data_IF_744753740321
#
_entry.id   IF_744753740321
#
_cell.length_a   1.000
_cell.length_b   1.000
_cell.length_c   1.000
_cell.angle_alpha   90.00
_cell.angle_beta   90.00
_cell.angle_gamma   90.00
#
_symmetry.space_group_name_H-M   'P 1'
#
loop_
_entity.id
_entity.type
_entity.pdbx_description
1 polymer ?
#
# COMPACT_ATOMS: atom_id res chain seq x y z
N UNK A 1 15.77 -32.76 -37.48
CA UNK A 1 15.09 -30.88 -37.64
C UNK A 1 13.35 -31.05 -37.34
N UNK A 2 12.56 -31.63 -37.60
CA UNK A 2 10.59 -31.45 -37.31
C UNK A 2 10.68 -31.23 -35.65
N UNK A 3 11.57 -32.31 -34.79
CA UNK A 3 10.91 -32.23 -33.16
C UNK A 3 12.12 -31.23 -32.71
N UNK A 4 13.06 -30.74 -33.05
CA UNK A 4 13.82 -29.73 -32.46
C UNK A 4 13.37 -28.06 -32.71
N UNK A 5 12.31 -27.95 -34.13
CA UNK A 5 12.15 -27.29 -34.14
C UNK A 5 10.38 -26.40 -33.46
N UNK A 6 9.92 -27.90 -33.28
CA UNK A 6 8.91 -27.46 -32.51
C UNK A 6 9.61 -27.86 -30.45
N UNK A 7 10.15 -28.35 -29.86
CA UNK A 7 10.95 -27.72 -28.89
C UNK A 7 11.61 -26.04 -29.46
N UNK A 8 11.76 -25.87 -29.96
CA UNK A 8 12.17 -24.69 -30.29
C UNK A 8 11.04 -23.48 -30.38
N UNK A 9 10.16 -23.56 -30.96
CA UNK A 9 8.79 -22.81 -30.85
C UNK A 9 8.43 -22.98 -29.57
N UNK A 10 8.26 -24.27 -28.58
CA UNK A 10 8.00 -23.80 -27.43
C UNK A 10 8.53 -23.34 -26.43
N UNK A 11 10.00 -23.14 -26.24
CA UNK A 11 10.55 -22.10 -25.63
C UNK A 11 10.15 -21.22 -26.33
N UNK A 12 10.56 -20.49 -27.90
CA UNK A 12 10.29 -19.39 -28.05
C UNK A 12 9.09 -18.85 -27.20
N UNK A 13 8.21 -19.59 -27.50
CA UNK A 13 6.57 -19.28 -26.56
C UNK A 13 6.96 -18.99 -24.93
N UNK A 14 7.64 -19.79 -24.31
CA UNK A 14 7.44 -19.44 -22.79
C UNK A 14 8.60 -17.86 -22.36
N UNK A 15 9.28 -17.80 -23.73
CA UNK A 15 10.33 -16.13 -23.29
C UNK A 15 9.30 -15.14 -23.85
N UNK A 16 8.79 -15.52 -25.06
CA UNK A 16 7.54 -14.33 -25.52
C UNK A 16 6.53 -14.18 -24.34
N UNK A 17 6.16 -15.03 -23.84
CA UNK A 17 5.08 -15.16 -22.61
C UNK A 17 5.56 -14.14 -21.37
N UNK A 18 7.00 -15.14 -20.96
CA UNK A 18 7.74 -14.26 -19.88
C UNK A 18 8.09 -12.65 -20.20
N UNK A 19 8.56 -12.20 -21.67
CA UNK A 19 8.77 -10.48 -21.81
C UNK A 19 7.22 -10.03 -21.80
N UNK A 20 6.09 -11.00 -22.46
CA UNK A 20 4.74 -10.27 -22.20
C UNK A 20 3.79 -10.09 -23.87
N UNK A 21 4.75 -10.96 -24.95
CA UNK A 21 4.53 -10.29 -26.04
C UNK A 21 4.39 -11.69 -27.20
N UNK A 22 3.61 -10.89 -28.44
CA UNK A 22 3.70 -12.25 -29.40
C UNK A 22 4.78 -12.89 -30.22
N UNK A 23 5.10 -14.16 -30.41
CA UNK A 23 6.04 -14.97 -30.65
C UNK A 23 6.49 -14.44 -32.02
N UNK A 24 5.75 -14.11 -32.76
CA UNK A 24 6.31 -13.06 -33.84
C UNK A 24 7.33 -12.09 -33.38
N UNK A 25 6.87 -11.26 -32.92
CA UNK A 25 7.57 -10.30 -32.21
C UNK A 25 8.59 -10.26 -31.73
N UNK A 26 8.86 -11.34 -30.94
CA UNK A 26 10.08 -11.86 -30.24
C UNK A 26 11.36 -12.01 -31.21
N UNK A 27 10.57 -12.79 -32.26
CA UNK A 27 11.73 -12.98 -33.30
C UNK A 27 11.48 -12.22 -34.61
N UNK A 28 11.29 -11.22 -34.82
CA UNK A 28 11.10 -9.51 -35.17
C UNK A 28 12.15 -8.80 -35.10
N UNK A 29 11.70 -8.53 -33.53
CA UNK A 29 12.12 -7.29 -33.36
C UNK A 29 12.83 -7.49 -31.35
N UNK A 30 13.89 -8.03 -30.87
CA UNK A 30 14.14 -8.13 -29.46
C UNK A 30 14.18 -6.50 -28.90
N UNK A 31 14.72 -5.81 -29.66
CA UNK A 31 15.24 -4.82 -28.97
C UNK A 31 14.07 -3.34 -28.31
N UNK A 32 12.80 -3.05 -28.73
CA UNK A 32 11.80 -2.32 -28.11
C UNK A 32 10.84 -3.13 -26.82
N UNK A 33 11.22 -4.38 -27.35
CA UNK A 33 10.64 -5.09 -25.97
C UNK A 33 11.07 -5.22 -24.47
N UNK A 34 12.18 -4.57 -24.38
CA UNK A 34 12.71 -4.06 -23.27
C UNK A 34 11.88 -3.36 -22.65
N UNK A 35 11.58 -2.48 -22.94
CA UNK A 35 10.94 -1.60 -22.29
C UNK A 35 9.41 -1.31 -21.75
N UNK A 36 8.99 -2.42 -21.99
CA UNK A 36 7.78 -3.00 -21.11
C UNK A 36 8.42 -3.94 -19.42
N UNK A 37 9.62 -4.03 -19.65
CA UNK A 37 10.10 -5.11 -18.61
C UNK A 37 10.21 -3.94 -17.30
N UNK A 38 10.26 -3.88 -16.48
CA UNK A 38 10.28 -3.57 -15.17
C UNK A 38 12.21 -3.36 -15.31
N UNK A 39 12.28 -2.32 -14.61
CA UNK A 39 13.65 -1.80 -14.98
C UNK A 39 14.38 -2.99 -13.95
N UNK A 40 14.62 -3.20 -12.89
CA UNK A 40 15.44 -4.36 -11.90
C UNK A 40 15.32 -5.62 -12.81
N UNK A 41 14.55 -6.27 -13.74
CA UNK A 41 14.45 -7.33 -14.87
C UNK A 41 14.99 -7.33 -15.94
N UNK A 42 15.13 -6.13 -16.19
CA UNK A 42 15.27 -5.61 -17.46
C UNK A 42 16.68 -6.44 -18.40
N UNK A 43 18.11 -6.25 -17.35
CA UNK A 43 19.28 -6.74 -17.67
C UNK A 43 19.33 -8.24 -17.63
N UNK A 44 18.42 -8.58 -17.14
CA UNK A 44 18.63 -10.29 -17.14
C UNK A 44 17.02 -11.01 -18.18
N UNK A 45 16.92 -10.12 -19.17
CA UNK A 45 15.79 -10.12 -20.12
C UNK A 45 17.45 -10.31 -21.29
N UNK A 46 17.84 -9.18 -20.81
CA UNK A 46 18.33 -9.14 -22.38
C UNK A 46 19.59 -9.96 -22.23
N UNK A 47 19.90 -10.52 -21.17
CA UNK A 47 21.05 -11.81 -21.23
C UNK A 47 20.49 -13.02 -21.39
N UNK A 48 19.44 -13.27 -20.98
CA UNK A 48 18.58 -14.28 -21.56
C UNK A 48 17.83 -14.17 -22.88
N UNK A 49 17.92 -13.06 -23.62
CA UNK A 49 17.35 -13.13 -25.18
C UNK A 49 18.45 -13.56 -25.67
N UNK A 50 20.17 -12.67 -25.26
CA UNK A 50 21.27 -13.27 -26.33
C UNK A 50 21.64 -14.43 -25.83
N UNK A 51 21.64 -15.21 -25.06
CA UNK A 51 21.68 -16.71 -25.37
C UNK A 51 20.40 -17.36 -25.45
N UNK A 52 19.65 -16.93 -25.86
CA UNK A 52 18.55 -17.79 -27.13
C UNK A 52 19.27 -17.66 -28.16
N UNK A 53 19.23 -16.37 -28.40
CA UNK A 53 19.95 -16.25 -30.26
C UNK A 53 21.43 -17.37 -30.45
N UNK A 54 22.03 -17.17 -29.29
CA UNK A 54 23.41 -17.41 -29.63
C UNK A 54 23.27 -19.33 -29.84
N UNK A 55 22.02 -19.80 -29.23
CA UNK A 55 21.52 -21.46 -28.51
C UNK A 55 21.65 -21.84 -30.10
N UNK A 56 20.85 -20.93 -31.29
CA UNK A 56 21.14 -21.98 -33.11
C UNK A 56 22.05 -21.91 -33.11
N UNK A 57 23.41 -21.65 -32.79
CA UNK A 57 24.60 -22.13 -33.38
C UNK A 57 24.93 -23.13 -32.69
N UNK A 58 24.61 -23.33 -32.21
CA UNK A 58 25.55 -24.50 -30.64
C UNK A 58 24.28 -25.46 -31.08
N UNK A 59 24.79 -26.71 -32.28
CA UNK A 59 24.29 -27.81 -32.79
C UNK A 59 24.63 -29.01 -31.83
N UNK A 60 25.62 -29.28 -30.82
CA UNK A 60 25.84 -29.76 -29.83
C UNK A 60 25.19 -29.65 -28.55
N UNK A 61 24.87 -30.78 -27.77
CA UNK A 61 23.65 -30.32 -26.84
C UNK A 61 22.74 -29.06 -27.08
N UNK A 62 22.21 -28.70 -27.99
CA UNK A 62 20.94 -27.99 -28.20
C UNK A 62 19.97 -27.91 -27.53
N UNK A 63 19.05 -29.31 -27.06
CA UNK A 63 18.02 -29.99 -26.41
C UNK A 63 18.65 -29.66 -24.95
N UNK A 64 19.11 -29.76 -24.23
CA UNK A 64 19.87 -29.13 -23.13
C UNK A 64 19.69 -27.77 -22.90
N UNK A 65 20.99 -26.66 -23.59
CA UNK A 65 21.18 -25.40 -23.73
C UNK A 65 19.53 -25.09 -23.27
N UNK A 66 18.82 -25.71 -25.04
CA UNK A 66 17.23 -24.76 -25.02
C UNK A 66 16.21 -24.90 -23.53
N UNK A 67 16.54 -25.88 -22.78
CA UNK A 67 15.40 -26.39 -21.55
C UNK A 67 16.23 -25.87 -20.64
N UNK A 68 17.59 -25.38 -20.23
CA UNK A 68 17.79 -24.19 -19.57
C UNK A 68 17.87 -22.88 -19.99
N UNK A 69 17.61 -22.43 -20.78
CA UNK A 69 17.03 -21.13 -20.80
C UNK A 69 15.44 -21.43 -20.88
N UNK A 70 14.59 -22.17 -21.35
CA UNK A 70 13.21 -22.23 -21.14
C UNK A 70 12.74 -22.43 -19.24
N UNK A 71 13.97 -23.06 -18.23
CA UNK A 71 13.34 -22.81 -16.79
C UNK A 71 13.95 -21.77 -16.68
N UNK A 72 15.42 -20.86 -17.14
CA UNK A 72 15.06 -19.82 -16.35
C UNK A 72 14.28 -18.72 -16.90
N UNK A 73 13.82 -19.00 -18.50
CA UNK A 73 12.83 -17.67 -18.66
C UNK A 73 11.54 -17.88 -17.59
N UNK A 74 11.24 -19.61 -17.28
CA UNK A 74 9.64 -19.53 -16.26
C UNK A 74 10.46 -18.82 -14.76
N UNK A 75 12.02 -18.81 -14.42
CA UNK A 75 11.73 -18.21 -13.00
C UNK A 75 12.41 -16.66 -13.39
N UNK A 76 12.11 -16.10 -14.51
CA UNK A 76 12.31 -14.67 -14.72
C UNK A 76 10.73 -14.39 -15.13
N UNK A 77 9.76 -15.15 -15.64
CA UNK A 77 8.82 -14.63 -15.55
C UNK A 77 7.76 -15.08 -14.06
N UNK A 78 8.27 -15.82 -13.03
CA UNK A 78 7.91 -15.56 -12.23
C UNK A 78 8.43 -14.36 -10.95
N UNK A 79 9.53 -13.79 -11.29
CA UNK A 79 9.99 -12.59 -10.53
C UNK A 79 9.30 -11.66 -11.50
N UNK A 80 8.98 -11.87 -12.46
CA UNK A 80 8.24 -10.26 -13.13
C UNK A 80 6.56 -10.60 -12.39
N UNK A 81 6.42 -11.37 -12.39
CA UNK A 81 5.00 -11.82 -11.73
C UNK A 81 4.93 -10.97 -10.45
N UNK A 82 5.53 -11.23 -9.92
CA UNK A 82 5.99 -10.70 -8.36
C UNK A 82 6.34 -8.92 -8.27
N UNK A 83 7.38 -8.93 -9.61
CA UNK A 83 7.52 -7.11 -9.60
C UNK A 83 6.75 -6.18 -9.93
N UNK A 84 5.96 -6.67 -10.66
CA UNK A 84 4.54 -6.16 -11.40
C UNK A 84 3.59 -5.17 -10.58
N UNK A 85 3.69 -4.05 -10.12
CA UNK A 85 3.53 -3.79 -9.02
C UNK A 85 3.55 -3.16 -7.98
N UNK A 86 4.96 -3.45 -7.84
CA UNK A 86 6.31 -3.13 -7.21
C UNK A 86 7.09 -1.32 -7.82
N UNK A 87 6.35 -0.20 -7.25
CA UNK A 87 7.81 0.88 -7.76
C UNK A 87 8.80 0.32 -7.33
N UNK A 88 10.27 0.76 -8.21
CA UNK A 88 11.70 0.25 -8.42
C UNK A 88 11.78 0.82 -7.06
N UNK A 89 11.55 1.72 -6.59
CA UNK A 89 11.72 1.91 -4.84
C UNK A 89 11.69 1.34 -3.88
N UNK A 90 10.55 0.31 -4.24
CA UNK A 90 9.66 -0.22 -2.98
C UNK A 90 9.74 -1.91 -2.70
N UNK A 91 10.98 -1.81 -3.85
CA UNK A 91 11.58 -3.39 -4.02
C UNK A 91 12.97 -4.14 -2.94
N UNK A 92 12.17 -5.07 -2.39
CA UNK A 92 12.90 -5.29 -0.98
C UNK A 92 14.48 -5.74 -1.50
N UNK A 93 15.49 -5.10 -0.68
CA UNK A 93 16.38 -5.60 -0.45
C UNK A 93 17.27 -6.82 -1.07
N UNK A 94 16.68 -7.89 -0.02
CA UNK A 94 16.97 -8.82 -0.22
C UNK A 94 16.72 -9.41 -1.57
N UNK A 95 15.33 -9.11 -2.56
CA UNK A 95 14.50 -9.61 -3.48
C UNK A 95 15.74 -9.01 -4.92
N UNK A 96 16.26 -7.50 -4.32
CA UNK A 96 16.79 -7.18 -5.34
C UNK A 96 17.99 -8.05 -5.49
N UNK A 97 18.88 -8.35 -4.27
CA UNK A 97 20.25 -9.10 -4.06
C UNK A 97 19.86 -10.44 -5.18
N UNK A 98 18.77 -11.05 -4.50
CA UNK A 98 18.25 -12.45 -5.54
C UNK A 98 18.04 -12.19 -7.59
N UNK A 99 17.37 -11.27 -7.55
CA UNK A 99 17.71 -10.78 -9.06
C UNK A 99 18.87 -10.51 -9.44
N UNK A 100 19.57 -9.94 -9.24
CA UNK A 100 21.01 -9.57 -9.21
C UNK A 100 22.19 -10.89 -9.31
N UNK A 101 21.78 -11.85 -8.60
CA UNK A 101 22.63 -13.01 -8.33
C UNK A 101 21.97 -13.90 -10.15
N UNK A 102 20.65 -13.86 -10.12
CA UNK A 102 20.16 -14.51 -11.30
C UNK A 102 20.74 -14.20 -12.73
N UNK A 103 20.72 -12.32 -12.86
CA UNK A 103 21.52 -11.76 -13.97
C UNK A 103 22.59 -12.63 -13.53
N UNK A 104 23.62 -12.64 -12.88
CA UNK A 104 24.89 -12.89 -12.86
C UNK A 104 24.96 -14.50 -13.24
N UNK A 105 24.14 -15.32 -13.07
CA UNK A 105 23.89 -16.65 -13.36
C UNK A 105 23.98 -16.51 -14.89
N UNK A 106 22.89 -15.97 -15.50
CA UNK A 106 22.77 -15.83 -16.88
C UNK A 106 23.63 -15.53 -17.29
N UNK A 107 24.32 -14.38 -17.19
CA UNK A 107 25.93 -14.17 -17.92
C UNK A 107 26.64 -15.41 -17.94
N UNK A 108 27.12 -15.73 -16.54
CA UNK A 108 27.78 -17.32 -17.00
C UNK A 108 27.60 -17.91 -17.88
N UNK A 109 26.29 -18.09 -17.81
CA UNK A 109 25.50 -19.10 -18.77
C UNK A 109 26.23 -18.45 -20.22
N UNK A 110 25.30 -17.14 -20.59
CA UNK A 110 25.66 -16.55 -21.86
C UNK A 110 27.91 -16.40 -22.33
N UNK A 111 28.41 -16.61 -21.20
CA UNK A 111 30.07 -16.94 -21.44
C UNK A 111 29.84 -17.97 -22.04
N UNK A 112 29.36 -19.23 -21.03
CA UNK A 112 29.63 -19.92 -20.76
C UNK A 112 28.91 -20.80 -22.80
N UNK A 113 28.26 -20.67 -23.29
CA UNK A 113 27.66 -20.42 -24.21
C UNK A 113 28.49 -20.56 -25.38
N UNK A 114 28.95 -19.12 -25.47
CA UNK A 114 29.63 -18.13 -26.27
C UNK A 114 31.02 -18.84 -26.55
N UNK A 115 31.83 -19.59 -25.36
CA UNK A 115 32.67 -20.52 -25.25
C UNK A 115 32.84 -21.65 -26.11
N UNK A 116 31.33 -22.50 -25.96
CA UNK A 116 31.09 -23.61 -26.80
C UNK A 116 31.03 -23.29 -28.22
N UNK A 117 30.18 -22.21 -28.96
CA UNK A 117 30.19 -21.65 -30.61
C UNK A 117 31.81 -21.78 -30.51
N UNK A 118 32.91 -20.88 -30.11
CA UNK A 118 34.95 -20.40 -30.04
C UNK A 118 35.36 -21.52 -30.36
N UNK A 119 34.42 -22.56 -29.52
CA UNK A 119 35.56 -24.01 -29.41
C UNK A 119 34.86 -24.99 -31.43
N UNK A 120 36.07 -25.53 -31.88
CA UNK A 120 35.64 -26.36 -33.00
C UNK A 120 34.82 -27.69 -32.81
N UNK A 121 33.81 -28.25 -33.67
CA UNK A 121 33.45 -29.46 -33.13
C UNK A 121 34.01 -30.64 -32.63
N UNK A 122 34.91 -30.83 -33.23
CA UNK A 122 35.71 -31.84 -32.64
C UNK A 122 36.15 -31.69 -31.10
N UNK A 123 36.72 -31.22 -30.64
CA UNK A 123 36.64 -30.36 -29.32
C UNK A 123 35.06 -30.51 -28.19
N UNK A 124 34.53 -30.25 -29.31
CA UNK A 124 32.66 -30.03 -28.16
C UNK A 124 32.44 -31.96 -28.11
N UNK A 125 32.69 -32.42 -29.06
CA UNK A 125 32.58 -34.09 -29.08
C UNK A 125 33.41 -34.90 -28.01
N UNK A 126 34.81 -34.37 -28.28
CA UNK A 126 35.67 -35.20 -27.15
C UNK A 126 34.93 -34.74 -25.60
N UNK A 127 35.09 -33.79 -25.71
CA UNK A 127 34.33 -32.92 -23.95
C UNK A 127 32.98 -32.76 -23.27
N UNK A 128 32.08 -33.89 -24.31
CA UNK A 128 30.54 -33.61 -24.75
C UNK A 128 29.94 -33.97 -22.86
N UNK A 129 30.96 -35.12 -21.73
CA UNK A 129 30.68 -35.30 -20.87
C UNK A 129 31.02 -34.08 -19.85
N UNK A 130 31.92 -33.27 -19.86
CA UNK A 130 32.18 -31.97 -19.08
C UNK A 130 31.30 -31.15 -19.84
N UNK A 131 30.62 -30.98 -20.71
CA UNK A 131 29.79 -29.89 -21.24
C UNK A 131 28.37 -30.28 -20.78
N UNK A 132 28.19 -31.13 -20.56
CA UNK A 132 26.75 -31.48 -19.73
C UNK A 132 26.73 -31.43 -18.50
N UNK A 133 28.10 -31.73 -17.84
CA UNK A 133 27.90 -31.98 -15.71
C UNK A 133 27.48 -30.67 -15.71
N UNK A 134 28.71 -29.31 -16.73
CA UNK A 134 28.72 -27.79 -16.22
C UNK A 134 26.90 -27.45 -16.86
N UNK A 135 26.34 -28.07 -17.44
CA UNK A 135 24.58 -27.82 -17.45
C UNK A 135 23.83 -28.23 -16.99
N UNK A 136 24.49 -29.39 -16.34
CA UNK A 136 23.89 -30.02 -14.95
C UNK A 136 24.01 -29.09 -13.90
N UNK A 137 25.03 -28.50 -13.55
CA UNK A 137 25.58 -27.57 -12.73
C UNK A 137 25.06 -26.00 -12.85
N UNK A 138 24.61 -25.71 -13.93
CA UNK A 138 24.04 -24.41 -13.83
C UNK A 138 22.35 -25.10 -13.79
N UNK A 139 21.56 -25.80 -14.01
CA UNK A 139 20.30 -26.78 -14.20
C UNK A 139 20.22 -26.15 -12.34
N UNK A 140 21.10 -26.98 -11.25
CA UNK A 140 21.05 -26.79 -9.69
C UNK A 140 21.46 -25.59 -9.69
N UNK A 141 22.12 -24.61 -9.85
CA UNK A 141 22.38 -22.99 -9.97
C UNK A 141 21.09 -22.19 -10.00
N UNK A 142 20.27 -22.80 -11.10
CA UNK A 142 18.51 -22.11 -11.00
C UNK A 142 17.70 -22.51 -10.14
N UNK A 143 18.04 -23.58 -9.72
CA UNK A 143 17.10 -24.23 -9.00
C UNK A 143 17.14 -23.57 -7.25
N UNK A 144 18.73 -23.56 -6.97
CA UNK A 144 19.13 -22.75 -5.38
C UNK A 144 18.58 -21.23 -5.76
N UNK A 145 18.45 -20.46 -6.59
CA UNK A 145 18.21 -19.32 -7.00
C UNK A 145 16.92 -19.25 -7.56
N UNK A 146 16.07 -20.09 -7.70
CA UNK A 146 14.29 -20.29 -7.96
C UNK A 146 14.07 -20.42 -6.16
N UNK A 147 14.82 -21.46 -5.23
CA UNK A 147 13.85 -21.67 -4.24
C UNK A 147 14.61 -20.10 -2.92
N UNK A 148 15.80 -19.33 -3.11
CA UNK A 148 15.73 -18.02 -2.70
C UNK A 148 14.81 -17.59 -3.04
N UNK A 149 14.52 -17.18 -4.31
CA UNK A 149 13.49 -16.28 -4.72
C UNK A 149 12.28 -16.57 -3.80
N UNK A 150 11.79 -17.60 -3.62
CA UNK A 150 10.51 -18.13 -3.69
C UNK A 150 10.54 -18.00 -1.93
N UNK A 151 11.68 -18.12 -1.10
CA UNK A 151 11.41 -17.90 0.26
C UNK A 151 11.16 -16.64 0.80
N UNK A 152 12.46 -15.77 -0.48
CA UNK A 152 12.59 -14.19 -0.34
C UNK A 152 11.03 -13.79 -0.52
N UNK A 153 10.15 -13.93 -1.33
CA UNK A 153 9.30 -13.06 -1.69
C UNK A 153 8.08 -13.58 -0.87
N UNK A 154 8.01 -15.02 -0.37
CA UNK A 154 7.11 -15.52 0.61
C UNK A 154 7.23 -14.77 2.18
N UNK A 155 8.41 -14.23 2.63
CA UNK A 155 8.69 -13.83 3.83
C UNK A 155 8.12 -12.24 3.19
N UNK A 156 8.39 -11.65 2.02
CA UNK A 156 7.99 -10.18 1.83
C UNK A 156 6.40 -9.77 1.72
N UNK A 157 5.82 -11.25 1.33
CA UNK A 157 4.14 -11.48 1.42
C UNK A 157 3.77 -11.35 2.60
N UNK A 158 4.52 -11.99 3.88
CA UNK A 158 4.21 -12.46 4.79
C UNK A 158 4.08 -10.91 5.76
N UNK A 159 5.88 -10.26 5.79
CA UNK A 159 6.18 -9.39 6.18
C UNK A 159 4.91 -8.30 5.84
N UNK A 160 4.45 -8.04 4.64
CA UNK A 160 3.46 -7.13 4.40
C UNK A 160 2.00 -7.30 5.24
N UNK A 161 1.45 -8.47 5.01
CA UNK A 161 0.64 -8.81 5.79
C UNK A 161 0.45 -9.10 7.74
N UNK A 162 1.80 -8.40 8.42
CA UNK A 162 1.84 -8.91 9.69
C UNK A 162 2.21 -7.40 9.83
N UNK A 163 2.36 -6.51 9.16
CA UNK A 163 2.61 -4.75 9.11
C UNK A 163 1.04 -4.70 9.17
N UNK A 164 0.06 -4.56 8.14
CA UNK A 164 -1.31 -4.72 7.79
C UNK A 164 -2.15 -5.31 9.31
N UNK A 165 -1.89 -6.31 9.78
CA UNK A 165 -2.90 -6.74 10.93
C UNK A 165 -2.18 -6.07 11.97
N UNK A 166 -1.13 -5.43 11.92
CA UNK A 166 -0.59 -5.00 13.34
C UNK A 166 -1.11 -3.40 13.32
N UNK A 167 -1.20 -2.20 11.97
CA UNK A 167 -1.52 -1.10 11.95
C UNK A 167 -3.43 -1.42 12.36
N UNK A 168 -4.29 -2.44 11.73
CA UNK A 168 -5.72 -2.87 12.17
C UNK A 168 -5.86 -3.16 13.59
N UNK A 169 -4.46 -3.48 14.59
CA UNK A 169 -4.62 -3.92 15.71
C UNK A 169 -4.69 -2.41 16.56
N UNK A 170 -3.61 -1.63 15.73
CA UNK A 170 -3.60 0.06 16.30
C UNK A 170 -4.73 0.86 16.14
N UNK A 171 -5.37 1.09 14.85
CA UNK A 171 -6.49 1.06 14.66
C UNK A 171 -7.53 0.77 15.23
N UNK A 172 -7.72 -0.66 15.59
CA UNK A 172 -8.85 -1.03 16.98
C UNK A 172 -8.71 -0.34 17.97
N UNK A 173 -7.61 -0.53 18.61
CA UNK A 173 -7.53 0.15 20.00
C UNK A 173 -7.62 1.56 20.02
N UNK A 174 -6.58 2.02 19.11
CA UNK A 174 -7.56 3.55 19.12
C UNK A 174 -8.77 4.56 19.05
N UNK A 175 -10.14 3.31 18.38
CA UNK A 175 -11.32 3.87 18.09
C UNK A 175 -11.86 3.00 19.61
N UNK A 176 -11.44 2.10 20.34
CA UNK A 176 -11.86 1.64 21.67
C UNK A 176 -11.78 3.13 22.76
N UNK A 177 -10.26 3.54 22.58
CA UNK A 177 -10.10 4.73 23.22
C UNK A 177 -10.78 5.80 23.18
N UNK A 178 -10.93 6.20 21.73
CA UNK A 178 -12.09 7.16 21.53
C UNK A 178 -13.23 6.73 21.60
N UNK A 179 -13.91 5.61 21.95
CA UNK A 179 -15.11 4.52 22.29
C UNK A 179 -15.09 5.62 23.64
N UNK A 180 -14.55 5.16 24.15
CA UNK A 180 -14.31 5.13 25.31
C UNK A 180 -14.77 6.70 26.12
N UNK A 181 -13.54 7.24 25.78
CA UNK A 181 -13.51 9.05 26.07
C UNK A 181 -15.15 9.65 25.55
N UNK A 182 -15.52 9.06 24.35
CA UNK A 182 -16.88 9.45 24.22
C UNK A 182 -17.87 9.35 25.11
N UNK A 183 -17.90 8.13 25.57
CA UNK A 183 -19.14 7.31 26.92
C UNK A 183 -18.66 8.78 27.86
N UNK A 184 -17.63 8.17 28.54
CA UNK A 184 -16.90 9.16 29.36
C UNK A 184 -17.75 10.72 29.77
N UNK A 185 -17.54 11.34 28.34
CA UNK A 185 -17.55 12.77 27.95
C UNK A 185 -19.11 12.78 27.71
N UNK A 186 -20.10 11.73 27.47
CA UNK A 186 -21.30 11.66 27.77
C UNK A 186 -21.98 11.36 28.92
N UNK A 187 -21.64 10.67 29.89
CA UNK A 187 -21.86 10.55 31.21
C UNK A 187 -21.82 12.05 31.65
N UNK A 188 -20.55 12.59 31.65
CA UNK A 188 -20.12 13.96 32.71
C UNK A 188 -21.71 15.30 31.94
N UNK A 189 -22.18 14.78 30.58
CA UNK A 189 -23.10 15.89 30.31
C UNK A 189 -24.39 15.25 30.89
N UNK A 190 -24.51 14.22 31.30
CA UNK A 190 -25.81 13.70 31.83
C UNK A 190 -25.77 13.90 33.41
N UNK A 191 -24.67 14.25 34.17
CA UNK A 191 -24.52 14.78 35.50
C UNK A 191 -24.55 16.11 35.57
N UNK A 192 -24.39 16.85 34.80
CA UNK A 192 -24.31 18.17 34.11
C UNK A 192 -26.21 18.65 34.35
N UNK A 193 -27.01 18.01 32.80
CA UNK A 193 -28.18 18.35 33.25
C UNK A 193 -29.43 17.34 34.00
N UNK A 194 -28.46 17.06 35.10
CA UNK A 194 -29.56 16.36 36.31
C UNK A 194 -29.39 17.20 37.22
N UNK A 195 -28.10 17.96 37.34
CA UNK A 195 -27.52 19.34 38.00
C UNK A 195 -28.85 20.42 37.85
N UNK A 196 -28.34 20.75 36.62
CA UNK A 196 -29.40 22.01 35.78
C UNK A 196 -31.28 22.08 36.12
N UNK A 197 -31.64 20.50 35.93
CA UNK A 197 -32.73 19.97 36.24
C UNK A 197 -33.28 20.20 37.85
N UNK A 198 -32.42 20.00 38.81
CA UNK A 198 -32.62 19.83 40.47
C UNK A 198 -32.61 21.53 40.64
N UNK A 199 -31.87 22.05 40.23
CA UNK A 199 -31.75 23.19 40.20
C UNK A 199 -33.11 24.34 39.65
N UNK A 200 -33.29 24.05 38.48
CA UNK A 200 -35.02 24.32 37.93
C UNK A 200 -36.31 23.68 39.17
N UNK A 201 -35.86 22.63 39.78
CA UNK A 201 -37.12 22.39 40.88
C UNK A 201 -37.02 23.32 41.92
N UNK A 202 -35.61 23.19 42.42
CA UNK A 202 -35.28 23.80 43.87
C UNK A 202 -36.10 25.30 43.61
N UNK A 203 -35.80 26.39 42.58
CA UNK A 203 -36.20 27.51 42.17
C UNK A 203 -37.83 27.57 42.01
N UNK A 204 -38.75 26.14 41.12
CA UNK A 204 -40.02 26.06 41.06
C UNK A 204 -40.61 26.00 42.39
N UNK A 205 -39.98 25.34 43.30
CA UNK A 205 -40.99 25.21 45.04
C UNK A 205 -40.51 26.63 45.65
N UNK A 206 -39.58 27.35 45.34
CA UNK A 206 -39.32 28.65 45.80
C UNK A 206 -40.15 29.73 45.63
N UNK A 207 -40.57 29.69 44.17
CA UNK A 207 -41.12 30.82 43.25
C UNK A 207 -42.83 29.97 44.05
N UNK A 208 -43.43 29.03 43.87
CA UNK A 208 -44.49 28.29 44.52
C UNK A 208 -44.36 28.61 45.82
N UNK A 209 -44.24 28.60 46.66
CA UNK A 209 -43.79 28.87 47.90
C UNK A 209 -44.21 31.19 48.07
N UNK A 210 -43.85 31.40 47.49
CA UNK A 210 -43.84 32.71 47.61
C UNK A 210 -45.22 33.19 46.51
N UNK A 211 -45.88 32.50 45.72
CA UNK A 211 -46.94 32.67 45.61
C UNK A 211 -47.84 32.52 46.76
N UNK A 212 -47.69 31.56 47.08
CA UNK A 212 -48.58 30.58 48.35
C UNK A 212 -48.82 32.41 49.16
N UNK A 213 -47.42 32.48 49.72
CA UNK A 213 -47.01 33.79 50.54
C UNK A 213 -48.14 35.02 50.16
N UNK A 214 -47.90 35.59 48.75
CA UNK A 214 -48.64 36.79 48.42
C UNK A 214 -49.78 36.65 48.28
N UNK A 215 -50.22 35.49 48.01
CA UNK A 215 -51.74 35.37 47.66
C UNK A 215 -52.02 35.36 49.19
N UNK A 216 -51.70 35.09 50.63
CA UNK A 216 -52.35 35.57 51.99
C UNK A 216 -52.28 36.72 52.14
N UNK A 217 -51.11 37.36 51.75
CA UNK A 217 -50.96 39.32 51.88
C UNK A 217 -51.68 39.82 50.92
N UNK A 218 -51.92 39.08 49.89
CA UNK A 218 -53.48 39.99 48.94
C UNK A 218 -54.85 39.85 49.59
N UNK A 219 -55.18 38.44 50.35
CA UNK A 219 -56.08 38.53 51.28
C UNK A 219 -56.32 39.41 52.31
N UNK A 220 -55.51 39.33 52.84
CA UNK A 220 -55.45 40.65 54.04
C UNK A 220 -55.55 41.79 53.86
N UNK A 221 -54.70 42.68 52.38
CA UNK A 221 -54.90 43.93 51.83
C UNK A 221 -56.60 44.11 51.20
N UNK A 222 -57.09 42.56 50.98
CA UNK A 222 -58.21 42.98 50.65
C UNK A 222 -59.17 43.21 51.43
N UNK A 223 -58.96 42.83 52.91
CA UNK A 223 -59.52 43.54 53.81
C UNK A 223 -59.56 44.94 54.38
N UNK A 224 -58.60 45.34 54.10
CA UNK A 224 -58.28 46.86 54.08
C UNK A 224 -58.27 47.83 53.28
N UNK A 225 -58.58 47.76 51.97
CA UNK A 225 -59.04 48.79 51.00
C UNK A 225 -60.35 48.95 50.71
N UNK A 226 -61.02 49.24 51.19
CA UNK A 226 -62.24 49.99 51.05
C UNK A 226 -62.23 51.85 51.02
N UNK A 227 -62.13 52.80 49.98
CA UNK A 227 -61.76 53.97 49.58
C UNK A 227 -60.39 54.68 49.17
N UNK A 228 -60.24 54.72 47.97
CA UNK A 228 -59.89 56.15 47.38
C UNK A 228 -59.89 56.17 46.15
N UNK A 229 -60.13 57.01 45.19
CA UNK A 229 -59.90 57.26 44.02
C UNK A 229 -58.99 57.99 43.25
N UNK A 230 -58.62 57.60 41.77
CA UNK A 230 -58.44 58.38 40.90
C UNK A 230 -57.02 58.76 41.13
N UNK A 231 -55.35 58.65 39.91
CA UNK A 231 -55.39 59.29 38.59
C UNK A 231 -54.54 58.27 37.63
N UNK A 232 -55.12 59.42 36.30
CA UNK A 232 -54.50 59.79 35.61
C UNK A 232 -52.77 59.30 34.97
N UNK A 233 -53.16 58.94 33.46
CA UNK A 233 -51.56 58.63 32.43
C UNK A 233 -50.64 59.84 32.67
N UNK A 234 -49.79 59.61 31.80
CA UNK A 234 -49.17 58.98 30.75
C UNK A 234 -47.46 58.42 30.89
N UNK A 235 -47.29 57.67 29.86
CA UNK A 235 -47.02 58.17 28.63
C UNK A 235 -46.18 56.70 27.52
N UNK A 236 -46.13 56.98 26.29
CA UNK A 236 -45.42 55.94 25.59
C UNK A 236 -43.88 55.80 25.19
N UNK A 237 -43.26 55.16 25.24
CA UNK A 237 -42.22 54.70 24.43
C UNK A 237 -40.86 53.30 24.54
N UNK A 238 -41.37 53.15 23.81
CA UNK A 238 -40.76 52.24 22.80
C UNK A 238 -39.14 51.53 22.84
N UNK A 239 -38.81 50.71 22.02
CA UNK A 239 -37.32 50.35 21.95
C UNK A 239 -37.15 48.91 22.98
N UNK A 240 -37.23 47.99 22.73
CA UNK A 240 -36.57 47.11 21.80
C UNK A 240 -35.21 46.94 21.66
N UNK A 241 -34.47 45.03 22.28
CA UNK A 241 -33.52 44.59 22.68
C UNK A 241 -32.73 44.34 23.81
N UNK A 242 -33.09 42.96 23.79
CA UNK A 242 -32.16 42.34 24.56
C UNK A 242 -32.01 40.81 24.72
N UNK A 243 -32.15 39.89 23.73
CA UNK A 243 -31.89 38.79 23.93
C UNK A 243 -30.83 38.73 22.77
N UNK A 244 -29.84 38.39 23.27
CA UNK A 244 -28.71 38.07 22.84
C UNK A 244 -28.85 36.67 22.42
N UNK A 245 -28.50 36.32 21.40
CA UNK A 245 -28.43 34.83 21.03
C UNK A 245 -27.28 34.55 21.24
N UNK A 246 -27.32 32.95 21.92
CA UNK A 246 -26.32 32.34 22.42
C UNK A 246 -24.96 32.06 21.25
N UNK A 247 -23.96 32.51 21.35
CA UNK A 247 -22.77 32.00 20.29
C UNK A 247 -22.80 30.68 19.41
N UNK A 248 -23.24 30.09 18.66
CA UNK A 248 -22.65 29.15 18.08
C UNK A 248 -21.29 29.17 18.16
N UNK A 249 -20.23 28.35 18.73
CA UNK A 249 -18.95 28.46 18.83
C UNK A 249 -19.09 27.06 17.31
N UNK A 250 -18.68 27.88 16.07
CA UNK A 250 -18.49 27.30 15.02
C UNK A 250 -16.95 26.68 15.32
N UNK A 251 -16.70 25.79 15.99
CA UNK A 251 -15.29 25.18 16.05
C UNK A 251 -14.87 24.79 14.85
N UNK A 252 -14.40 26.24 14.51
CA UNK A 252 -13.09 25.93 13.30
C UNK A 252 -12.07 24.97 13.37
N UNK A 253 -12.41 23.69 13.16
CA UNK A 253 -11.38 22.86 12.83
C UNK A 253 -10.54 23.29 12.38
N UNK A 254 -9.78 24.23 12.58
CA UNK A 254 -8.29 24.25 11.64
C UNK A 254 -7.48 23.34 11.35
N UNK A 255 -7.73 22.06 10.28
CA UNK A 255 -7.17 21.03 9.92
C UNK A 255 -6.00 21.08 9.70
N UNK A 256 -4.74 21.55 10.47
CA UNK A 256 -3.43 22.07 10.34
C UNK A 256 -2.79 20.71 10.40
N UNK A 257 -3.35 19.77 11.32
CA UNK A 257 -2.70 18.52 11.32
C UNK A 257 -1.91 17.75 10.19
N UNK A 258 -2.87 17.63 8.99
CA UNK A 258 -3.01 17.13 7.91
C UNK A 258 -2.23 17.88 6.93
N UNK A 259 -2.21 19.17 6.91
CA UNK A 259 -0.76 20.00 6.03
C UNK A 259 0.25 19.59 6.69
N UNK A 260 1.10 19.31 7.60
CA UNK A 260 2.08 18.85 8.19
C UNK A 260 3.36 17.75 8.05
N UNK A 261 1.93 16.59 7.23
CA UNK A 261 2.21 14.91 7.23
C UNK A 261 2.73 14.85 5.67
N UNK A 262 1.98 15.35 4.86
CA UNK A 262 2.25 15.63 3.31
C UNK A 262 3.30 16.40 2.99
N UNK A 263 4.03 17.33 3.77
CA UNK A 263 5.12 18.39 3.62
C UNK A 263 6.76 16.93 3.51
N UNK A 264 6.76 16.13 4.35
CA UNK A 264 8.15 15.55 4.58
C UNK A 264 8.46 14.32 3.25
N UNK A 265 7.48 14.17 2.12
CA UNK A 265 8.12 13.26 1.54
C UNK A 265 8.98 13.68 0.43
N UNK A 266 8.64 15.02 -0.32
CA UNK A 266 9.37 15.47 -1.60
C UNK A 266 10.38 16.53 -1.05
N UNK A 267 11.69 15.73 -0.33
CA UNK A 267 12.91 16.20 -0.74
C UNK A 267 14.18 15.14 -0.97
N UNK A 268 14.22 15.17 -2.31
CA UNK A 268 14.99 14.84 -3.19
C UNK A 268 16.53 16.01 -3.33
N UNK A 269 17.71 15.46 -2.61
CA UNK A 269 18.63 16.63 -2.76
C UNK A 269 19.24 14.97 -4.27
N UNK A 270 18.95 16.19 -5.49
CA UNK A 270 19.95 15.38 -6.43
C UNK A 270 21.10 16.18 -6.74
N UNK A 271 22.71 15.59 -6.66
CA UNK A 271 23.77 16.33 -6.88
C UNK A 271 25.22 15.63 -6.72
N UNK A 272 25.52 14.83 -7.60
CA UNK A 272 26.75 14.55 -7.86
C UNK A 272 26.89 15.16 -9.50
N UNK A 273 27.94 15.62 -9.34
CA UNK A 273 29.05 15.58 -10.80
C UNK A 273 30.09 14.67 -10.86
#
# INVERSE_FOLDING_TARGET
MKRNQEEWLSAAKEIASCVGVNVHELLSRTTPLLDLCPVPVRPAVEVLLSCFDMITEVQDQFGQSLRLIERSAKLLKGIRGQTVGLDDLMLPTRLSISIYRFEKLLIDIQQFIQSQIKRGWFKRFLFRHKLRAHLDDFDLAIDDVAQEFEILSHLSIHKRLTEEKFDRIQDNSQIRSMMSDALDNDEELLEQLQLQRSSIQSLEQALDKHIATKSKDEEVDKMTRRNKPGNVLPDVGRLSTLFKPISSNSVSHDNTYLSSLLKRVIRTPGGFK
#
